data_IF_713976463175
#
_entry.id   IF_713976463175
#
_cell.length_a   1.000
_cell.length_b   1.000
_cell.length_c   1.000
_cell.angle_alpha   90.00
_cell.angle_beta   90.00
_cell.angle_gamma   90.00
#
_symmetry.space_group_name_H-M   'P 1'
#
loop_
_entity.id
_entity.type
_entity.pdbx_description
1 polymer ?
#
# COMPACT_ATOMS: atom_id res chain seq x y z
N UNK A 1 36.03 12.50 -9.96
CA UNK A 1 34.26 12.16 -9.02
C UNK A 1 33.26 12.01 -9.38
N UNK A 2 32.75 10.75 -9.13
CA UNK A 2 31.22 10.73 -9.69
C UNK A 2 30.17 10.28 -8.77
N UNK A 3 29.37 10.81 -8.34
CA UNK A 3 27.78 11.09 -7.34
C UNK A 3 27.01 10.65 -8.25
N UNK A 4 26.78 8.97 -7.51
CA UNK A 4 25.44 8.30 -7.85
C UNK A 4 24.42 8.62 -7.20
N UNK A 5 23.27 8.23 -7.68
CA UNK A 5 21.91 8.56 -7.50
C UNK A 5 21.04 7.02 -7.34
N UNK A 6 20.71 6.47 -6.76
CA UNK A 6 20.35 5.25 -6.78
C UNK A 6 18.74 5.54 -5.54
N UNK A 7 17.54 5.40 -6.14
CA UNK A 7 16.23 4.74 -5.66
C UNK A 7 16.06 3.10 -6.01
N UNK A 8 15.70 2.88 -4.75
CA UNK A 8 15.09 1.44 -4.67
C UNK A 8 14.23 1.28 -3.61
N UNK A 9 13.23 0.00 -4.02
CA UNK A 9 12.12 -0.05 -2.76
C UNK A 9 13.11 -1.15 -1.59
N UNK A 10 13.14 -0.75 -0.67
CA UNK A 10 14.05 -1.01 -0.27
C UNK A 10 13.36 -2.02 1.26
N UNK A 11 11.92 -1.78 1.20
CA UNK A 11 10.82 -2.55 2.12
C UNK A 11 9.86 -2.59 1.94
N UNK A 12 9.45 -3.38 2.01
CA UNK A 12 7.37 -3.61 1.62
C UNK A 12 6.76 -4.60 2.13
N UNK A 13 6.29 -3.63 3.31
CA UNK A 13 5.24 -4.39 4.80
C UNK A 13 3.71 -4.65 4.21
N UNK A 14 3.45 -5.85 4.41
CA UNK A 14 1.81 -6.27 4.62
C UNK A 14 1.50 -6.18 6.06
N UNK A 15 0.26 -4.52 5.78
CA UNK A 15 0.23 -4.49 7.19
C UNK A 15 -1.25 -4.63 7.53
N UNK A 16 -2.15 -5.54 8.28
CA UNK A 16 -3.28 -6.07 8.13
C UNK A 16 -4.26 -5.17 9.15
N UNK A 17 -5.46 -4.47 8.66
CA UNK A 17 -6.20 -3.40 9.76
C UNK A 17 -7.35 -4.02 10.00
N UNK A 18 -8.33 -3.63 10.65
CA UNK A 18 -9.32 -4.05 10.70
C UNK A 18 -9.80 -3.94 12.20
N UNK A 19 -11.16 -4.83 12.59
CA UNK A 19 -11.76 -4.32 13.92
C UNK A 19 -11.27 -6.11 14.35
N UNK A 20 -10.85 -6.32 16.00
CA UNK A 20 -10.35 -7.36 16.15
C UNK A 20 -11.52 -8.61 16.63
N UNK A 21 -12.80 -7.60 16.67
CA UNK A 21 -14.45 -8.32 16.63
C UNK A 21 -15.44 -8.83 15.49
N UNK A 22 -14.26 -8.53 14.26
CA UNK A 22 -14.98 -8.02 12.73
C UNK A 22 -14.37 -9.11 12.19
N UNK A 23 -14.76 -10.17 11.01
CA UNK A 23 -14.09 -10.48 10.03
C UNK A 23 -13.62 -9.67 9.04
N UNK A 24 -13.98 -8.47 8.68
CA UNK A 24 -13.72 -7.43 8.21
C UNK A 24 -12.55 -7.16 8.42
N UNK A 25 -11.40 -7.69 8.03
CA UNK A 25 -10.00 -7.57 7.91
C UNK A 25 -9.22 -7.19 6.43
N UNK A 26 -8.93 -6.31 6.32
CA UNK A 26 -8.23 -5.86 5.30
C UNK A 26 -6.57 -5.69 5.37
N UNK A 27 -5.92 -5.66 4.38
CA UNK A 27 -4.80 -5.45 4.68
C UNK A 27 -4.18 -4.09 3.59
N UNK A 28 -3.17 -3.34 4.28
CA UNK A 28 -2.50 -2.77 2.93
C UNK A 28 -1.13 -2.63 3.24
N UNK A 29 -0.52 -2.24 2.03
CA UNK A 29 1.00 -2.03 2.12
C UNK A 29 1.59 -1.08 2.42
N UNK A 30 2.65 -1.30 2.94
CA UNK A 30 3.60 -0.06 3.57
C UNK A 30 4.75 -0.21 2.66
N UNK A 31 4.94 0.80 1.78
CA UNK A 31 6.49 0.62 0.93
C UNK A 31 7.31 1.90 1.56
N UNK A 32 8.56 1.62 1.90
CA UNK A 32 9.79 2.36 1.85
C UNK A 32 10.58 2.57 0.73
N UNK A 33 10.95 3.40 0.40
CA UNK A 33 11.48 3.77 -0.74
C UNK A 33 13.20 4.49 0.01
N UNK A 34 13.92 4.13 -0.60
CA UNK A 34 15.78 4.21 0.35
C UNK A 34 16.43 5.38 -1.34
N UNK A 35 16.35 6.80 -1.22
CA UNK A 35 17.44 7.42 -2.02
C UNK A 35 18.69 7.74 -1.02
N UNK A 36 19.50 6.86 -2.07
CA UNK A 36 21.02 6.54 -1.74
C UNK A 36 22.01 7.41 -2.22
N UNK A 37 22.77 8.34 -2.13
CA UNK A 37 23.87 9.25 -2.92
C UNK A 37 25.41 8.80 -2.71
N UNK A 38 26.06 8.22 -3.37
CA UNK A 38 26.89 7.91 -3.29
C UNK A 38 28.41 8.33 -4.24
N UNK A 39 29.60 8.37 -3.77
CA UNK A 39 30.62 9.20 -4.58
C UNK A 39 31.29 7.72 -4.56
N UNK A 40 31.87 7.52 -5.82
CA UNK A 40 32.94 6.25 -6.30
C UNK A 40 32.60 4.95 -5.15
N UNK A 41 31.34 4.62 -4.70
CA UNK A 41 31.05 3.50 -4.24
C UNK A 41 31.06 3.67 -2.48
N UNK A 42 31.29 4.77 -2.30
CA UNK A 42 31.20 5.31 -0.89
C UNK A 42 29.71 6.04 -0.61
N UNK A 43 28.81 5.74 0.50
CA UNK A 43 27.80 6.31 0.76
C UNK A 43 27.86 7.25 1.39
N UNK A 44 27.59 8.38 0.72
CA UNK A 44 27.47 9.82 1.61
C UNK A 44 26.43 10.18 1.83
N UNK A 45 24.85 10.03 1.69
CA UNK A 45 23.66 10.07 2.18
C UNK A 45 22.50 8.93 1.85
N UNK A 46 21.90 8.73 2.88
CA UNK A 46 20.65 7.85 2.81
C UNK A 46 19.22 8.39 3.24
N UNK A 47 18.49 8.63 2.07
CA UNK A 47 16.65 8.96 2.84
C UNK A 47 15.86 7.74 2.91
N UNK A 48 15.08 8.38 3.40
CA UNK A 48 13.65 7.31 3.18
C UNK A 48 12.74 8.04 2.91
N UNK A 49 11.62 7.51 2.09
CA UNK A 49 10.55 7.60 1.83
C UNK A 49 9.26 6.55 1.80
N UNK A 50 8.20 6.49 2.50
CA UNK A 50 7.15 6.03 2.87
C UNK A 50 5.75 6.44 2.52
N UNK A 51 5.50 5.35 1.40
CA UNK A 51 3.39 5.44 1.06
C UNK A 51 3.12 3.95 1.54
N UNK A 52 1.59 4.40 1.47
CA UNK A 52 1.01 3.38 1.94
C UNK A 52 0.05 3.15 0.79
N UNK A 53 -0.29 1.75 0.37
CA UNK A 53 -0.95 1.80 -1.02
C UNK A 53 -1.87 0.71 -0.25
N UNK A 54 -3.57 0.95 -0.41
CA UNK A 54 -4.61 0.73 0.05
C UNK A 54 -5.01 -0.33 -1.43
N UNK A 55 -6.17 -1.38 -0.95
CA UNK A 55 -6.45 -2.13 -1.62
C UNK A 55 -7.53 -1.77 -3.34
N UNK A 56 -8.13 -0.44 -3.11
CA UNK A 56 -8.34 0.02 -4.02
C UNK A 56 -9.45 0.90 -3.46
N UNK A 57 -10.44 1.33 -4.95
CA UNK A 57 -10.82 2.86 -4.57
C UNK A 57 -12.63 2.43 -4.63
N UNK A 58 -13.32 3.38 -4.00
CA UNK A 58 -14.62 2.70 -3.98
C UNK A 58 -15.44 3.19 -4.87
N UNK A 59 -16.03 2.20 -5.51
CA UNK A 59 -16.92 3.33 -6.71
C UNK A 59 -18.42 3.37 -7.32
N UNK A 60 -19.44 3.55 -7.33
CA UNK A 60 -20.85 3.33 -7.19
C UNK A 60 -21.66 4.25 -6.13
N UNK A 61 -22.54 4.40 -7.02
CA UNK A 61 -23.77 4.62 -5.42
C UNK A 61 -23.86 3.66 -4.12
N UNK A 62 -23.57 4.10 -3.36
CA UNK A 62 -23.44 3.63 -2.05
C UNK A 62 -22.43 3.07 -1.65
N UNK A 63 -21.21 3.30 -2.78
CA UNK A 63 -19.94 2.44 -2.57
C UNK A 63 -20.07 1.06 -3.07
N UNK A 64 -20.77 0.58 -3.42
CA UNK A 64 -21.04 -0.90 -4.00
C UNK A 64 -19.80 -1.49 -4.59
N UNK A 65 -19.36 -0.84 -5.16
CA UNK A 65 -18.40 -1.35 -5.64
C UNK A 65 -16.49 -0.97 -5.35
N UNK A 66 -15.79 -1.78 -5.75
CA UNK A 66 -14.41 -1.31 -5.89
C UNK A 66 -13.22 -1.77 -6.67
N UNK A 67 -12.69 -0.78 -7.61
CA UNK A 67 -11.85 -0.77 -8.20
C UNK A 67 -10.11 -1.38 -7.73
N UNK A 68 -9.72 -1.94 -8.00
CA UNK A 68 -8.18 -2.55 -7.46
C UNK A 68 -7.52 -1.72 -7.95
N UNK A 69 -6.62 -1.13 -6.45
CA UNK A 69 -5.44 -0.17 -7.02
C UNK A 69 -4.10 -0.53 -8.08
N UNK A 70 -4.36 0.34 -9.21
CA UNK A 70 -3.23 0.04 -10.27
C UNK A 70 -2.10 0.37 -9.83
N UNK A 71 -0.99 -1.13 -9.76
CA UNK A 71 0.16 -1.13 -8.73
C UNK A 71 1.04 -1.20 -10.11
N UNK A 72 0.64 -0.95 -11.53
CA UNK A 72 1.51 -1.01 -12.76
C UNK A 72 2.83 -0.56 -12.63
N UNK A 73 3.06 1.23 -11.94
CA UNK A 73 4.09 1.79 -11.90
C UNK A 73 4.88 1.42 -10.82
N UNK A 74 4.49 0.24 -9.64
CA UNK A 74 5.62 0.18 -8.93
C UNK A 74 6.75 -0.68 -9.39
N UNK A 75 7.38 -1.08 -8.56
CA UNK A 75 8.34 -1.79 -8.67
C UNK A 75 8.03 -3.60 -8.35
N UNK A 76 8.49 -4.18 -9.77
CA UNK A 76 8.23 -5.82 -9.74
C UNK A 76 7.68 -6.51 -8.28
N UNK A 77 8.40 -6.59 -7.26
CA UNK A 77 8.15 -7.06 -6.46
C UNK A 77 7.12 -6.35 -4.95
N UNK A 78 7.12 -4.90 -5.91
CA UNK A 78 5.68 -4.67 -4.82
C UNK A 78 4.70 -4.79 -5.67
N UNK A 79 4.23 -4.88 -6.55
CA UNK A 79 3.45 -5.35 -7.74
C UNK A 79 2.84 -7.30 -7.15
N UNK A 80 4.15 -7.59 -7.12
CA UNK A 80 3.70 -9.18 -6.81
C UNK A 80 3.38 -9.28 -5.50
N UNK A 81 3.60 -8.76 -4.65
CA UNK A 81 3.17 -8.88 -3.16
C UNK A 81 1.58 -8.09 -3.33
N UNK A 82 1.62 -7.06 -4.07
CA UNK A 82 -0.31 -6.71 -4.14
C UNK A 82 -1.37 -7.69 -4.73
N UNK A 83 -0.28 -8.31 -5.85
CA UNK A 83 -1.57 -9.55 -6.61
C UNK A 83 -1.69 -10.78 -5.38
N UNK A 84 -1.00 -10.93 -4.69
CA UNK A 84 -1.46 -12.13 -3.81
C UNK A 84 -2.28 -11.28 -2.42
N UNK A 85 -1.87 -10.47 -1.94
CA UNK A 85 -2.53 -9.77 -0.98
C UNK A 85 -3.81 -9.47 -1.02
N UNK A 86 -3.93 -8.32 -2.52
CA UNK A 86 -5.12 -7.50 -2.53
C UNK A 86 -6.25 -8.36 -3.36
N UNK A 87 -6.89 -9.51 -2.67
CA UNK A 87 -7.86 -10.79 -3.32
C UNK A 87 -9.32 -10.31 -2.81
N UNK A 88 -9.78 -11.01 -3.28
CA UNK A 88 -11.10 -10.88 -3.42
C UNK A 88 -11.55 -10.54 -2.02
N UNK A 89 -11.53 -11.33 -1.16
CA UNK A 89 -11.67 -11.32 0.07
C UNK A 89 -10.80 -9.95 0.98
N UNK A 90 -9.75 -9.54 0.57
CA UNK A 90 -9.55 -8.40 0.56
C UNK A 90 -9.81 -6.83 0.74
N UNK A 91 -10.31 -7.02 -0.70
CA UNK A 91 -11.06 -5.98 -1.27
C UNK A 91 -12.22 -5.62 -0.58
N UNK A 92 -13.47 -7.23 -0.41
CA UNK A 92 -14.73 -7.26 -0.07
C UNK A 92 -14.32 -6.24 1.52
N UNK A 93 -13.25 -6.90 2.53
CA UNK A 93 -13.37 -6.58 3.58
C UNK A 93 -13.39 -4.54 3.87
N UNK A 94 -12.10 -4.39 2.80
CA UNK A 94 -11.61 -2.79 2.66
C UNK A 94 -13.08 -2.28 2.12
N UNK A 95 -13.87 -2.62 1.22
CA UNK A 95 -15.46 -1.66 1.22
C UNK A 95 -16.16 -2.22 2.53
N UNK A 96 -15.97 -2.75 2.96
CA UNK A 96 -17.29 -2.94 4.27
C UNK A 96 -17.02 -2.23 5.41
N UNK A 97 -15.43 -1.97 5.14
CA UNK A 97 -15.25 -1.35 6.51
C UNK A 97 -15.72 0.33 6.24
N UNK A 98 -15.52 0.87 4.96
CA UNK A 98 -15.65 1.75 4.54
C UNK A 98 -17.04 2.27 4.96
N UNK A 99 -18.03 1.47 4.08
CA UNK A 99 -18.97 1.53 4.53
C UNK A 99 -19.88 1.69 5.98
N UNK A 100 -18.82 0.53 6.61
CA UNK A 100 -19.05 0.36 7.99
C UNK A 100 -19.01 2.03 8.94
N UNK A 101 -17.90 2.46 8.07
CA UNK A 101 -17.62 3.72 9.35
C UNK A 101 -18.23 4.82 9.05
N UNK A 102 -18.63 4.85 7.73
CA UNK A 102 -19.62 5.77 7.37
C UNK A 102 -20.98 5.71 8.25
N UNK A 103 -21.70 4.20 8.49
CA UNK A 103 -22.58 4.51 8.62
C UNK A 103 -22.67 4.74 10.41
N UNK A 104 -21.22 4.12 10.83
CA UNK A 104 -21.39 5.01 12.76
C UNK A 104 -21.22 6.72 12.68
N UNK A 105 -20.51 7.20 11.58
CA UNK A 105 -20.73 8.34 11.78
C UNK A 105 -21.88 9.02 11.87
N UNK A 106 -22.83 8.16 11.50
CA UNK A 106 -24.02 8.65 11.43
C UNK A 106 -25.10 8.53 12.22
N UNK A 107 -24.64 8.31 13.53
CA UNK A 107 -25.61 7.54 14.60
C UNK A 107 -27.11 8.08 14.79
#
# INVERSE_FOLDING_TARGET
MALNKTILVDKCEVVSLGSTYTTNNWKVLQVRTATVIDEDGTQLSKSFHRKVINPGTLTGVGLTGITITDVSGEDAGVQAIAGAVFDATCLEAYRLNAVGVRSESNP
#
